data_IF_768816742136
#
_entry.id   IF_768816742136
#
_cell.length_a   1.000
_cell.length_b   1.000
_cell.length_c   1.000
_cell.angle_alpha   90.00
_cell.angle_beta   90.00
_cell.angle_gamma   90.00
#
_symmetry.space_group_name_H-M   'P 1'
#
loop_
_entity.id
_entity.type
_entity.pdbx_description
1 polymer ?
#
# COMPACT_ATOMS: atom_id res chain seq x y z
N UNK A 1 24.69 -60.06 50.90
CA UNK A 1 23.25 -59.68 49.85
C UNK A 1 23.79 -58.32 49.22
N UNK A 2 23.20 -58.01 47.90
CA UNK A 2 23.77 -56.64 47.36
C UNK A 2 22.41 -55.91 47.52
N UNK A 3 22.59 -54.40 48.44
CA UNK A 3 21.68 -53.39 48.31
C UNK A 3 21.52 -52.88 46.97
N UNK A 4 20.18 -52.67 46.31
CA UNK A 4 19.96 -51.72 45.16
C UNK A 4 19.68 -50.69 45.31
N UNK A 5 19.91 -49.66 45.48
CA UNK A 5 19.36 -48.53 45.71
C UNK A 5 19.06 -47.72 44.27
N UNK A 6 17.75 -48.17 43.91
CA UNK A 6 17.29 -47.31 43.02
C UNK A 6 17.08 -45.74 43.02
N UNK A 7 18.21 -44.91 42.13
CA UNK A 7 17.92 -43.47 42.49
C UNK A 7 17.59 -42.70 40.70
N UNK A 8 15.67 -42.49 41.05
CA UNK A 8 14.80 -42.05 39.52
C UNK A 8 15.63 -40.76 39.78
N UNK A 9 16.21 -40.06 38.38
CA UNK A 9 16.46 -39.00 37.60
C UNK A 9 15.43 -38.28 37.23
N UNK A 10 14.70 -37.50 37.84
CA UNK A 10 13.38 -36.59 37.27
C UNK A 10 14.48 -35.68 36.47
N UNK A 11 14.12 -35.95 35.10
CA UNK A 11 14.64 -35.31 34.11
C UNK A 11 13.56 -34.10 34.04
N UNK A 12 13.74 -33.11 34.58
CA UNK A 12 12.60 -31.37 34.11
C UNK A 12 13.44 -31.20 33.21
N UNK A 13 12.79 -31.32 31.37
CA UNK A 13 13.18 -30.90 30.70
C UNK A 13 12.72 -28.97 30.64
N UNK A 14 13.40 -28.41 30.70
CA UNK A 14 13.39 -26.92 30.53
C UNK A 14 13.18 -26.61 29.37
N UNK A 15 11.83 -26.69 28.55
CA UNK A 15 11.06 -26.12 27.71
C UNK A 15 11.30 -24.39 27.27
N UNK A 16 12.60 -23.94 27.03
CA UNK A 16 12.83 -22.57 26.60
C UNK A 16 11.50 -22.36 25.87
N UNK A 17 10.45 -21.88 26.18
CA UNK A 17 9.37 -21.62 24.98
C UNK A 17 10.22 -19.94 24.59
N UNK A 18 11.22 -19.85 23.66
CA UNK A 18 11.35 -19.21 22.54
C UNK A 18 10.35 -18.36 22.03
N UNK A 19 9.34 -17.35 23.05
CA UNK A 19 8.22 -16.40 22.03
C UNK A 19 8.81 -15.94 20.89
N UNK A 20 9.16 -17.03 19.74
CA UNK A 20 9.17 -15.62 18.40
C UNK A 20 8.39 -15.24 18.16
N UNK A 21 8.47 -13.64 18.27
CA UNK A 21 7.81 -12.80 17.85
C UNK A 21 7.72 -12.64 16.58
N UNK A 22 6.53 -13.26 16.34
CA UNK A 22 6.59 -13.47 14.69
C UNK A 22 6.38 -12.55 13.90
N UNK A 23 7.29 -11.69 13.56
CA UNK A 23 7.40 -10.36 13.17
C UNK A 23 6.98 -10.63 11.80
N UNK A 24 5.63 -9.99 11.57
CA UNK A 24 5.11 -9.53 10.32
C UNK A 24 5.53 -8.75 9.57
N UNK A 25 6.00 -9.00 8.37
CA UNK A 25 6.84 -8.45 7.23
C UNK A 25 6.40 -7.45 6.78
N UNK A 26 6.82 -6.08 6.39
CA UNK A 26 6.43 -5.07 6.28
C UNK A 26 5.52 -5.09 4.87
N UNK A 27 4.27 -4.45 4.25
CA UNK A 27 3.67 -5.01 3.09
C UNK A 27 2.87 -3.71 2.78
N UNK A 28 2.95 -3.36 1.59
CA UNK A 28 1.61 -2.34 0.86
C UNK A 28 0.85 -3.24 0.57
N UNK A 29 -0.72 -2.77 0.76
CA UNK A 29 -1.97 -2.87 0.31
C UNK A 29 -2.59 -1.69 -0.24
N UNK A 30 -3.21 -2.11 -1.95
CA UNK A 30 -3.72 -0.57 -2.34
C UNK A 30 -5.51 -1.52 -2.19
N UNK A 31 -6.08 -0.51 -1.62
CA UNK A 31 -7.73 -0.89 -1.80
C UNK A 31 -8.43 0.43 -3.04
N UNK A 32 -8.67 -0.02 -4.29
CA UNK A 32 -8.78 1.07 -5.18
C UNK A 32 -10.58 0.62 -6.15
N UNK A 33 -11.23 2.31 -5.66
CA UNK A 33 -12.44 2.20 -5.93
C UNK A 33 -12.63 3.09 -6.84
N UNK A 34 -13.88 3.74 -7.21
CA UNK A 34 -14.31 4.48 -8.64
C UNK A 34 -13.35 6.44 -7.91
N UNK A 35 -13.95 6.14 -6.43
CA UNK A 35 -13.14 7.78 -6.21
C UNK A 35 -11.83 7.76 -5.31
N UNK A 36 -11.36 6.91 -4.61
CA UNK A 36 -10.61 6.85 -3.81
C UNK A 36 -9.85 5.78 -3.96
N UNK A 37 -8.50 5.79 -3.72
CA UNK A 37 -7.34 5.02 -3.86
C UNK A 37 -7.08 4.63 -1.98
N UNK A 38 -7.31 3.96 -1.39
CA UNK A 38 -6.08 3.85 0.33
C UNK A 38 -5.10 2.69 -0.14
N UNK A 39 -3.69 3.39 0.14
CA UNK A 39 -2.53 2.78 0.13
C UNK A 39 -2.47 2.23 1.40
N UNK A 40 -2.20 1.46 2.16
CA UNK A 40 -2.07 0.91 3.45
C UNK A 40 -0.68 0.47 3.76
N UNK A 41 0.37 0.68 4.53
CA UNK A 41 1.23 0.07 5.00
C UNK A 41 1.03 -0.44 6.65
N UNK A 42 1.31 -1.90 6.38
CA UNK A 42 1.51 -2.63 7.51
C UNK A 42 2.53 -3.59 8.02
N UNK A 43 3.18 -3.48 9.11
CA UNK A 43 4.37 -3.92 10.04
C UNK A 43 4.87 -3.68 11.13
N UNK A 44 5.37 -4.67 12.04
CA UNK A 44 6.02 -4.59 13.10
C UNK A 44 6.89 -3.13 12.99
N UNK A 45 8.02 -2.87 12.05
CA UNK A 45 8.70 -2.19 11.50
C UNK A 45 8.36 -1.73 10.07
N UNK A 46 8.13 -0.39 10.14
CA UNK A 46 8.38 0.21 8.71
C UNK A 46 9.88 0.53 8.25
N UNK A 47 10.02 -0.83 6.90
CA UNK A 47 11.22 -0.98 6.49
C UNK A 47 11.66 0.98 6.17
N UNK A 48 13.08 1.02 5.74
CA UNK A 48 13.72 2.17 5.24
C UNK A 48 12.98 2.49 3.85
N UNK A 49 12.62 1.38 2.94
CA UNK A 49 11.77 1.66 1.63
C UNK A 49 10.91 -0.07 1.72
N UNK A 50 9.89 0.48 1.18
CA UNK A 50 8.85 -0.42 0.63
C UNK A 50 8.52 -0.25 -0.81
N UNK A 51 8.40 -1.19 -1.66
CA UNK A 51 8.07 -1.07 -2.89
C UNK A 51 6.73 -2.05 -3.42
N UNK A 52 5.84 -1.21 -3.74
CA UNK A 52 5.07 -2.66 -4.40
C UNK A 52 4.26 -2.43 -6.05
N UNK A 53 4.46 -3.36 -6.37
CA UNK A 53 4.18 -2.45 -8.32
C UNK A 53 2.89 -3.90 -8.61
N UNK A 54 2.09 -3.67 -9.53
CA UNK A 54 1.19 -4.19 -10.11
C UNK A 54 0.98 -3.49 -11.46
N UNK A 55 0.28 -4.04 -12.24
CA UNK A 55 -0.62 -3.87 -14.06
C UNK A 55 -0.88 -2.43 -13.71
N UNK A 56 -1.32 -2.07 -12.77
CA UNK A 56 -1.77 -0.39 -12.73
C UNK A 56 -1.08 0.24 -11.66
N UNK A 57 -0.50 0.07 -10.52
CA UNK A 57 0.61 0.93 -9.59
C UNK A 57 2.05 0.63 -9.64
N UNK A 58 2.97 1.48 -9.79
CA UNK A 58 4.17 1.19 -9.35
C UNK A 58 4.59 2.09 -8.01
N UNK A 59 4.98 1.84 -6.40
CA UNK A 59 4.62 2.80 -5.80
C UNK A 59 6.23 2.72 -5.18
N UNK A 60 6.52 3.35 -4.56
CA UNK A 60 7.71 3.41 -3.70
C UNK A 60 7.41 4.53 -2.38
N UNK A 61 7.80 3.91 -1.10
CA UNK A 61 7.11 4.66 -0.24
C UNK A 61 8.41 4.72 1.13
N UNK A 62 8.94 5.59 1.02
CA UNK A 62 10.82 5.92 1.87
C UNK A 62 10.24 6.24 3.24
N UNK A 63 10.46 5.39 4.58
CA UNK A 63 10.45 5.81 5.38
C UNK A 63 11.91 6.83 6.37
N UNK A 64 11.72 8.50 5.94
CA UNK A 64 12.78 9.45 6.57
C UNK A 64 12.78 9.51 7.89
N UNK A 65 12.13 8.54 8.71
CA UNK A 65 12.17 8.70 10.45
C UNK A 65 11.11 9.82 10.98
N UNK A 66 10.74 9.82 11.78
CA UNK A 66 9.98 11.01 13.13
C UNK A 66 8.51 10.94 12.00
N UNK A 67 8.14 9.41 11.84
CA UNK A 67 6.67 9.47 11.07
C UNK A 67 6.50 10.54 9.77
N UNK A 68 7.76 10.46 9.10
CA UNK A 68 7.71 11.23 7.71
C UNK A 68 8.16 10.47 6.76
N UNK A 69 7.26 10.16 5.71
CA UNK A 69 6.96 9.33 4.79
C UNK A 69 7.33 10.61 3.05
N UNK A 70 8.15 9.34 2.60
CA UNK A 70 8.42 9.95 0.96
C UNK A 70 7.80 9.22 0.30
N UNK A 71 6.98 9.69 -0.58
CA UNK A 71 5.87 8.58 -1.66
C UNK A 71 6.57 9.11 -3.05
N UNK A 72 6.33 8.13 -3.69
CA UNK A 72 6.45 8.15 -5.45
C UNK A 72 5.40 7.02 -6.02
N UNK A 73 4.19 7.62 -6.20
CA UNK A 73 3.41 6.89 -6.78
C UNK A 73 3.19 6.69 -8.27
N UNK A 74 3.18 6.22 -8.86
CA UNK A 74 2.90 6.05 -10.64
C UNK A 74 0.99 4.89 -10.60
N UNK A 75 0.62 5.70 -11.22
CA UNK A 75 -0.81 5.07 -11.73
C UNK A 75 -0.93 5.15 -13.42
N UNK A 76 -0.80 3.99 -13.85
CA UNK A 76 -1.04 3.14 -15.15
C UNK A 76 -2.29 3.40 -15.32
N UNK A 77 -2.83 3.67 -16.42
CA UNK A 77 -3.80 3.69 -16.91
C UNK A 77 -3.96 3.06 -18.61
N UNK A 78 -4.62 1.77 -19.17
CA UNK A 78 -4.00 1.40 -20.37
C UNK A 78 -5.85 1.19 -21.21
N UNK A 79 -5.93 2.08 -22.03
CA UNK A 79 -7.08 2.01 -22.56
C UNK A 79 -6.51 1.27 -24.38
N UNK A 80 -7.39 0.67 -24.91
CA UNK A 80 -7.60 0.31 -26.45
C UNK A 80 -8.25 1.36 -27.31
N UNK A 81 -7.67 1.90 -27.91
CA UNK A 81 -8.15 3.16 -29.36
C UNK A 81 -9.29 1.94 -29.78
N UNK A 82 -10.21 2.06 -29.89
CA UNK A 82 -11.74 2.01 -30.51
C UNK A 82 -11.73 2.07 -32.31
N UNK A 83 -11.03 2.78 -32.57
CA UNK A 83 -10.95 2.92 -33.78
C UNK A 83 -9.70 2.60 -34.98
N UNK A 84 -8.42 2.43 -33.83
CA UNK A 84 -7.16 2.40 -34.68
C UNK A 84 -6.68 0.90 -34.15
N UNK A 85 -7.46 0.76 -33.16
CA UNK A 85 -6.83 -0.68 -32.12
C UNK A 85 -5.79 -0.58 -31.15
N UNK A 86 -4.96 0.31 -31.53
CA UNK A 86 -3.99 0.97 -30.65
C UNK A 86 -3.82 0.79 -28.84
N UNK A 87 -3.37 -0.03 -28.73
CA UNK A 87 -3.08 0.66 -26.74
C UNK A 87 -2.40 1.76 -26.79
N UNK A 88 -3.04 2.50 -25.92
CA UNK A 88 -3.10 4.04 -25.02
C UNK A 88 -2.37 3.98 -23.38
N UNK A 89 -1.20 4.06 -23.61
CA UNK A 89 -0.92 4.44 -22.25
C UNK A 89 -0.83 5.85 -21.39
N UNK A 90 -1.47 5.96 -20.28
CA UNK A 90 -1.18 7.21 -19.94
C UNK A 90 -0.43 6.65 -18.52
N UNK A 91 -0.17 7.76 -17.58
CA UNK A 91 0.71 7.23 -16.66
C UNK A 91 0.88 9.18 -15.99
N UNK A 92 -0.04 8.84 -14.82
CA UNK A 92 0.24 9.59 -13.75
C UNK A 92 1.10 9.74 -12.43
N UNK A 93 1.75 10.42 -11.86
CA UNK A 93 2.53 10.19 -10.92
C UNK A 93 2.25 11.48 -9.55
N UNK A 94 2.60 10.83 -8.70
CA UNK A 94 2.26 11.47 -7.22
C UNK A 94 3.32 11.51 -6.61
N UNK A 95 4.04 12.95 -6.68
CA UNK A 95 5.39 12.85 -5.83
C UNK A 95 5.41 13.47 -4.40
N UNK A 96 5.23 13.36 -3.26
CA UNK A 96 5.07 14.06 -2.42
C UNK A 96 5.29 13.15 -0.88
N UNK A 97 6.01 14.58 0.21
CA UNK A 97 6.16 14.17 1.20
C UNK A 97 5.21 14.50 2.51
N UNK A 98 5.08 13.46 3.26
CA UNK A 98 4.05 13.78 4.25
C UNK A 98 4.21 12.86 5.88
N UNK A 99 3.99 14.06 6.94
CA UNK A 99 3.66 13.04 7.87
C UNK A 99 2.39 12.38 9.00
N UNK A 100 2.78 11.21 8.64
CA UNK A 100 1.46 10.51 9.01
C UNK A 100 1.52 9.12 10.44
N UNK A 101 1.01 10.11 11.20
CA UNK A 101 0.69 9.40 12.28
C UNK A 101 0.08 7.93 12.04
N UNK A 102 0.45 7.03 12.90
CA UNK A 102 -0.17 5.81 13.02
C UNK A 102 -1.78 5.33 12.56
N UNK A 103 -2.50 4.94 12.23
CA UNK A 103 -3.61 4.78 11.94
C UNK A 103 -4.37 5.99 11.58
N UNK A 104 -3.83 7.19 11.44
CA UNK A 104 -4.49 8.36 10.67
C UNK A 104 -4.14 8.25 8.78
N UNK A 105 -5.26 8.40 8.25
CA UNK A 105 -5.39 8.69 6.74
C UNK A 105 -5.13 9.92 6.47
N UNK A 106 -4.05 9.67 5.54
CA UNK A 106 -3.71 11.55 4.91
C UNK A 106 -3.93 11.11 3.79
N UNK A 107 -4.10 12.39 3.06
CA UNK A 107 -4.25 13.03 1.33
C UNK A 107 -2.88 13.32 0.91
N UNK A 108 -2.25 12.29 -0.03
CA UNK A 108 -1.45 12.31 -0.76
C UNK A 108 -1.34 12.77 -2.18
N UNK A 109 -2.67 12.79 -2.77
CA UNK A 109 -2.73 13.58 -4.05
C UNK A 109 -4.15 12.81 -4.68
N UNK A 110 -4.72 13.67 -5.49
CA UNK A 110 -5.63 13.28 -6.60
C UNK A 110 -5.76 13.32 -8.25
N UNK A 111 -6.36 12.95 -8.70
CA UNK A 111 -6.68 13.24 -10.39
C UNK A 111 -8.37 14.01 -10.54
N UNK A 112 -8.23 15.15 -11.12
CA UNK A 112 -9.31 16.15 -11.51
C UNK A 112 -9.39 15.86 -12.77
N UNK A 113 -10.21 15.33 -13.51
CA UNK A 113 -10.30 15.49 -14.75
C UNK A 113 -12.19 16.03 -15.59
N UNK A 114 -12.03 16.75 -16.14
CA UNK A 114 -13.03 17.38 -16.72
C UNK A 114 -13.02 17.69 -18.22
N UNK A 115 -13.84 17.17 -18.55
CA UNK A 115 -14.00 17.29 -20.15
C UNK A 115 -15.86 17.92 -20.51
N UNK A 116 -15.39 18.94 -21.59
CA UNK A 116 -16.93 19.48 -22.48
C UNK A 116 -17.01 18.91 -23.71
N UNK A 117 -18.08 18.92 -24.40
CA UNK A 117 -18.36 18.34 -25.67
C UNK A 117 -20.12 19.54 -26.37
N UNK A 118 -19.86 19.78 -26.88
CA UNK A 118 -21.02 20.18 -28.01
C UNK A 118 -21.61 19.33 -28.70
N UNK A 119 -22.78 18.93 -28.56
CA UNK A 119 -23.58 18.42 -29.22
C UNK A 119 -24.09 19.03 -30.91
N UNK A 120 -24.73 17.97 -31.69
CA UNK A 120 -24.70 18.70 -33.13
C UNK A 120 -26.24 19.98 -33.02
N UNK A 121 -26.65 19.99 -31.65
CA UNK A 121 -28.29 20.33 -31.47
C UNK A 121 -27.72 21.92 -30.94
N UNK A 122 -26.57 21.98 -30.49
CA UNK A 122 -25.93 22.99 -29.78
C UNK A 122 -25.91 22.78 -27.90
N UNK A 123 -26.55 21.24 -27.62
CA UNK A 123 -26.11 20.68 -26.37
C UNK A 123 -24.89 20.97 -25.93
N UNK A 124 -24.17 21.16 -24.72
CA UNK A 124 -22.76 21.17 -23.68
C UNK A 124 -22.97 19.84 -23.21
N UNK A 125 -22.61 18.72 -22.79
CA UNK A 125 -22.52 17.73 -22.31
C UNK A 125 -21.21 17.88 -21.54
N UNK A 126 -20.98 17.83 -19.90
CA UNK A 126 -19.94 18.26 -19.12
C UNK A 126 -19.85 16.98 -18.60
N UNK A 127 -18.08 16.23 -18.28
CA UNK A 127 -18.05 15.23 -17.59
C UNK A 127 -17.09 15.36 -16.82
N UNK A 128 -17.30 15.48 -15.24
CA UNK A 128 -15.74 15.17 -14.47
C UNK A 128 -16.20 14.13 -13.78
N UNK A 129 -14.64 13.64 -13.67
CA UNK A 129 -14.44 12.81 -12.82
C UNK A 129 -13.46 12.95 -11.34
N UNK A 130 -13.20 12.60 -10.39
CA UNK A 130 -12.95 13.20 -9.39
C UNK A 130 -11.85 11.79 -8.69
N UNK A 131 -10.49 11.22 -8.26
CA UNK A 131 -9.98 10.21 -7.79
C UNK A 131 -9.37 10.76 -6.93
N UNK A 132 -9.12 10.54 -5.72
CA UNK A 132 -8.05 10.65 -4.72
C UNK A 132 -7.38 9.51 -3.86
N UNK A 133 -6.53 9.79 -3.59
CA UNK A 133 -5.11 8.93 -3.45
C UNK A 133 -5.23 9.29 -1.75
N UNK A 134 -5.19 8.37 -0.43
CA UNK A 134 -4.80 8.13 0.37
C UNK A 134 -3.89 7.17 1.41
N UNK A 135 -3.17 7.66 2.23
CA UNK A 135 -2.20 6.60 2.88
C UNK A 135 -2.71 7.04 4.01
N UNK A 136 -2.45 4.68 4.68
CA UNK A 136 -2.37 4.99 5.78
C UNK A 136 -1.69 4.25 6.44
N UNK A 137 -1.00 4.36 7.81
CA UNK A 137 -0.15 3.32 8.51
C UNK A 137 -0.66 2.41 9.06
N UNK A 138 -1.11 1.15 9.28
CA UNK A 138 -1.86 0.54 10.01
C UNK A 138 -0.74 -0.37 11.38
N UNK A 139 -1.20 -0.79 12.38
CA UNK A 139 -0.18 -1.32 13.25
C UNK A 139 -0.53 -2.58 13.51
#
# INVERSE_FOLDING_TARGET
MKSIFSIFVLFISLATFTACATSRPTSITVDDSNRLVEIKVSGNFLEDELRFKSAKYDICIQNLGDNLFHIDAKVISKRIDPLTGDELIARNQIVTQVKVEPEVKVMIGGLDTWSSSVQKDGTITETRSQKRYVLQILK
#
